data_IF_348630228449
#
_entry.id   IF_348630228449
#
_cell.length_a   1.000
_cell.length_b   1.000
_cell.length_c   1.000
_cell.angle_alpha   90.00
_cell.angle_beta   90.00
_cell.angle_gamma   90.00
#
_symmetry.space_group_name_H-M   'P 1'
#
loop_
_entity.id
_entity.type
_entity.pdbx_description
1 polymer ?
#
# COMPACT_ATOMS: atom_id res chain seq x y z
N UNK A 1 34.94 20.95 -23.61
CA UNK A 1 33.92 20.85 -23.84
C UNK A 1 33.09 19.96 -25.40
N UNK A 2 32.41 18.63 -24.94
CA UNK A 2 32.02 18.06 -26.23
C UNK A 2 32.07 18.44 -27.41
N UNK A 3 32.92 18.04 -28.87
CA UNK A 3 32.45 18.71 -29.56
C UNK A 3 30.79 18.23 -30.50
N UNK A 4 29.78 18.87 -31.50
CA UNK A 4 28.70 18.85 -31.40
C UNK A 4 28.48 17.41 -32.08
N UNK A 5 29.29 16.54 -32.76
CA UNK A 5 29.39 14.92 -33.11
C UNK A 5 29.72 14.03 -32.20
N UNK A 6 29.99 14.77 -31.03
CA UNK A 6 29.95 13.50 -29.49
C UNK A 6 29.10 13.96 -29.02
N UNK A 7 27.97 14.92 -29.39
CA UNK A 7 26.98 15.12 -28.76
C UNK A 7 25.79 14.30 -29.32
N UNK A 8 26.02 14.35 -30.63
CA UNK A 8 24.99 13.97 -31.89
C UNK A 8 24.92 12.34 -31.25
N UNK A 9 26.56 11.63 -31.54
CA UNK A 9 26.85 10.46 -31.12
C UNK A 9 26.07 10.04 -29.52
N UNK A 10 26.11 10.14 -29.14
CA UNK A 10 25.46 10.29 -27.60
C UNK A 10 23.81 10.06 -27.52
N UNK A 11 23.40 11.43 -28.24
CA UNK A 11 22.07 11.13 -28.59
C UNK A 11 21.30 10.01 -29.02
N UNK A 12 21.92 9.70 -30.84
CA UNK A 12 21.96 8.36 -30.85
C UNK A 12 21.93 7.55 -30.44
N UNK A 13 23.26 7.21 -29.42
CA UNK A 13 23.57 5.98 -28.62
C UNK A 13 22.56 5.83 -27.46
N UNK A 14 21.83 7.05 -26.80
CA UNK A 14 20.57 6.90 -26.17
C UNK A 14 18.95 6.65 -26.50
N UNK A 15 19.26 6.93 -27.82
CA UNK A 15 17.76 6.38 -28.48
C UNK A 15 17.62 4.62 -29.17
N UNK A 16 19.38 4.67 -29.59
CA UNK A 16 19.05 3.27 -29.46
C UNK A 16 18.71 2.71 -28.69
N UNK A 17 19.24 2.69 -27.61
CA UNK A 17 19.13 1.96 -25.73
C UNK A 17 17.71 1.74 -25.68
N UNK A 18 17.22 2.96 -25.79
CA UNK A 18 15.91 3.71 -25.89
C UNK A 18 14.79 2.78 -26.48
N UNK A 19 15.25 2.39 -27.65
CA UNK A 19 14.36 1.34 -28.47
C UNK A 19 14.38 0.23 -28.22
N UNK A 20 15.27 -0.59 -27.83
CA UNK A 20 16.39 -2.03 -27.77
C UNK A 20 15.27 -1.86 -26.02
N UNK A 21 15.50 -1.55 -25.20
CA UNK A 21 14.43 -1.61 -23.67
C UNK A 21 12.97 -1.37 -24.23
N UNK A 22 12.48 -0.91 -25.35
CA UNK A 22 11.27 -0.57 -25.57
C UNK A 22 10.60 -1.98 -26.23
N UNK A 23 11.86 -2.62 -27.01
CA UNK A 23 11.48 -4.25 -27.75
C UNK A 23 11.45 -5.35 -26.41
N UNK A 24 12.30 -4.99 -25.52
CA UNK A 24 12.64 -5.78 -24.22
C UNK A 24 11.48 -5.67 -23.74
N UNK A 25 11.02 -4.90 -23.11
CA UNK A 25 10.20 -5.15 -22.31
C UNK A 25 8.83 -5.53 -23.22
N UNK A 26 8.19 -5.26 -24.71
CA UNK A 26 7.40 -5.49 -25.45
C UNK A 26 7.39 -7.29 -25.59
N UNK A 27 8.94 -8.02 -25.58
CA UNK A 27 8.92 -9.20 -25.83
C UNK A 27 9.05 -10.13 -24.41
N UNK A 28 9.19 -9.08 -23.43
CA UNK A 28 8.66 -9.88 -21.67
C UNK A 28 7.47 -9.79 -21.58
N UNK A 29 6.25 -8.82 -21.83
CA UNK A 29 4.89 -9.27 -22.42
C UNK A 29 4.41 -10.11 -23.04
N UNK A 30 4.59 -10.51 -24.25
CA UNK A 30 4.42 -11.57 -24.93
C UNK A 30 4.81 -12.98 -24.24
N UNK A 31 5.79 -12.87 -23.49
CA UNK A 31 6.48 -14.51 -22.74
C UNK A 31 5.45 -14.23 -21.61
N UNK A 32 5.08 -13.22 -20.86
CA UNK A 32 4.13 -13.68 -20.07
C UNK A 32 2.50 -14.05 -20.10
N UNK A 33 2.21 -13.34 -21.54
CA UNK A 33 0.83 -14.04 -22.06
C UNK A 33 0.93 -15.38 -22.54
N UNK A 34 2.01 -16.52 -22.60
CA UNK A 34 2.43 -17.65 -22.88
C UNK A 34 2.30 -18.30 -21.62
N UNK A 35 1.94 -17.93 -20.59
CA UNK A 35 2.10 -18.71 -19.51
C UNK A 35 0.91 -19.25 -19.45
N UNK A 36 0.68 -20.37 -19.83
CA UNK A 36 -0.59 -21.11 -19.74
C UNK A 36 -1.41 -21.37 -18.72
N UNK A 37 -2.67 -20.88 -18.90
CA UNK A 37 -3.43 -20.85 -18.11
C UNK A 37 -4.31 -22.50 -17.43
N UNK A 38 -3.51 -23.45 -18.73
CA UNK A 38 -4.14 -24.61 -18.77
C UNK A 38 -3.52 -25.48 -17.40
N UNK A 39 -2.37 -25.07 -17.14
CA UNK A 39 -1.16 -26.14 -16.31
C UNK A 39 -1.99 -25.86 -15.03
N UNK A 40 -2.29 -24.64 -14.13
CA UNK A 40 -3.37 -24.98 -12.90
C UNK A 40 -4.46 -25.08 -13.14
N UNK A 41 -5.23 -25.82 -14.01
CA UNK A 41 -6.30 -26.66 -14.47
C UNK A 41 -6.37 -27.94 -13.78
N UNK A 42 -5.42 -28.66 -14.53
CA UNK A 42 -5.32 -29.80 -14.49
C UNK A 42 -4.39 -30.50 -13.01
N UNK A 43 -4.34 -30.05 -12.02
CA UNK A 43 -4.10 -30.06 -10.58
C UNK A 43 -5.14 -30.52 -9.94
N UNK A 44 -6.21 -29.70 -10.40
CA UNK A 44 -7.40 -29.56 -9.49
C UNK A 44 -8.86 -30.59 -9.79
N UNK A 45 -7.97 -31.51 -10.66
CA UNK A 45 -8.82 -33.17 -11.51
C UNK A 45 -8.13 -34.30 -11.34
N UNK A 46 -7.22 -34.00 -10.63
CA UNK A 46 -7.04 -35.33 -10.25
C UNK A 46 -7.95 -35.61 -8.94
N UNK A 47 -8.61 -34.84 -7.94
CA UNK A 47 -9.29 -35.30 -6.62
C UNK A 47 -10.89 -35.58 -7.31
N UNK A 48 -11.26 -36.39 -7.46
CA UNK A 48 -12.35 -36.69 -7.92
C UNK A 48 -13.88 -35.67 -7.45
N UNK A 49 -14.92 -35.15 -8.23
CA UNK A 49 -15.59 -34.37 -7.84
C UNK A 49 -16.37 -35.10 -6.49
N UNK A 50 -16.93 -34.18 -5.51
CA UNK A 50 -17.53 -34.66 -4.43
C UNK A 50 -18.76 -34.83 -5.22
N UNK A 51 -19.54 -35.78 -4.33
CA UNK A 51 -20.98 -36.27 -5.15
C UNK A 51 -21.91 -34.98 -4.75
N UNK A 52 -22.52 -35.22 -5.67
CA UNK A 52 -23.50 -33.58 -5.55
C UNK A 52 -24.79 -34.44 -4.82
N UNK A 53 -25.32 -34.05 -3.02
CA UNK A 53 -25.84 -34.23 -2.44
C UNK A 53 -26.70 -33.14 -3.03
N UNK A 54 -28.15 -33.85 -1.83
CA UNK A 54 -29.36 -32.80 -2.34
C UNK A 54 -29.04 -31.15 -2.05
N UNK A 55 -28.18 -30.97 -0.98
CA UNK A 55 -27.92 -29.79 -0.88
C UNK A 55 -27.47 -28.60 -1.88
N UNK A 56 -27.14 -29.40 -3.34
CA UNK A 56 -26.37 -28.81 -3.85
C UNK A 56 -27.73 -28.11 -5.10
N UNK A 57 -28.68 -28.59 -4.91
CA UNK A 57 -29.81 -27.72 -5.74
C UNK A 57 -30.21 -26.38 -4.80
N UNK A 58 -29.50 -25.17 -5.83
CA UNK A 58 -30.25 -23.88 -5.29
C UNK A 58 -31.44 -23.64 -5.10
N UNK A 59 -32.13 -24.41 -3.97
CA UNK A 59 -33.59 -23.58 -3.59
C UNK A 59 -33.57 -22.87 -3.42
N UNK A 60 -33.60 -22.02 -4.33
CA UNK A 60 -33.83 -20.22 -3.71
C UNK A 60 -35.12 -20.65 -3.03
N UNK A 61 -35.36 -20.51 -1.67
CA UNK A 61 -36.76 -20.61 -1.01
C UNK A 61 -37.67 -19.16 -1.47
N UNK A 62 -38.34 -19.56 -2.69
CA UNK A 62 -39.40 -18.55 -3.10
C UNK A 62 -40.39 -17.88 -2.37
N UNK A 63 -40.45 -18.35 -0.63
CA UNK A 63 -41.01 -17.77 0.04
C UNK A 63 -40.45 -16.67 0.84
N UNK A 64 -39.14 -16.21 1.01
CA UNK A 64 -38.78 -15.29 0.94
C UNK A 64 -38.38 -13.90 0.37
N UNK A 65 -38.41 -14.48 -1.17
CA UNK A 65 -38.21 -13.80 -2.02
C UNK A 65 -39.23 -12.56 -1.98
N UNK A 66 -38.75 -11.75 -1.64
CA UNK A 66 -39.92 -10.15 -2.09
C UNK A 66 -40.15 -10.17 -3.20
N UNK A 67 -40.85 -9.88 -4.33
CA UNK A 67 -41.35 -10.00 -5.54
C UNK A 67 -41.23 -8.13 -5.86
N UNK A 68 -40.29 -7.27 -6.13
CA UNK A 68 -40.45 -5.68 -6.08
C UNK A 68 -40.98 -5.25 -7.67
N UNK A 69 -41.98 -6.63 -8.12
CA UNK A 69 -42.76 -6.57 -9.75
C UNK A 69 -42.11 -5.58 -10.59
N UNK A 70 -40.80 -5.65 -10.64
CA UNK A 70 -40.08 -4.50 -11.95
C UNK A 70 -38.28 -5.43 -12.49
N UNK A 71 -38.34 -6.61 -11.66
CA UNK A 71 -37.19 -7.04 -12.40
C UNK A 71 -35.64 -6.96 -11.56
N UNK A 72 -35.71 -6.08 -10.74
CA UNK A 72 -34.43 -5.73 -9.96
C UNK A 72 -34.38 -6.55 -8.29
N UNK A 73 -33.28 -7.41 -8.24
CA UNK A 73 -32.76 -8.33 -7.08
C UNK A 73 -32.58 -6.89 -6.22
N UNK A 74 -33.58 -6.86 -5.03
CA UNK A 74 -33.49 -5.52 -3.78
C UNK A 74 -31.82 -6.08 -2.63
N UNK A 75 -31.14 -5.32 -3.22
CA UNK A 75 -30.19 -5.27 -2.19
C UNK A 75 -30.82 -5.00 -0.78
N UNK A 76 -30.58 -6.23 0.23
CA UNK A 76 -31.01 -6.09 1.44
C UNK A 76 -31.00 -4.75 2.44
N UNK A 77 -30.09 -3.55 1.58
CA UNK A 77 -29.94 -2.33 2.56
C UNK A 77 -31.32 -1.88 2.24
N UNK A 78 -32.11 -1.77 3.29
CA UNK A 78 -33.34 -1.01 3.78
C UNK A 78 -32.36 0.13 4.43
N UNK A 79 -31.74 1.08 3.72
CA UNK A 79 -31.39 2.45 4.28
C UNK A 79 -32.81 3.04 4.86
N UNK A 80 -32.94 3.51 6.10
CA UNK A 80 -33.91 3.53 7.40
C UNK A 80 -34.21 5.09 6.69
N UNK A 81 -35.72 4.22 6.58
CA UNK A 81 -36.24 6.07 5.24
C UNK A 81 -35.88 7.49 6.29
N UNK A 82 -35.56 7.24 7.54
CA UNK A 82 -35.99 8.44 8.51
C UNK A 82 -34.38 8.79 8.77
N UNK A 83 -33.48 7.98 8.46
CA UNK A 83 -32.48 8.63 7.81
C UNK A 83 -31.48 9.05 6.56
N UNK A 84 -32.68 8.56 5.78
CA UNK A 84 -32.90 9.46 4.46
C UNK A 84 -33.35 11.17 4.59
N UNK A 85 -34.72 10.89 4.93
CA UNK A 85 -34.93 11.85 5.57
C UNK A 85 -34.06 13.11 6.22
N UNK A 86 -33.51 12.69 7.11
CA UNK A 86 -32.40 13.12 7.64
C UNK A 86 -31.46 13.89 6.58
N UNK A 87 -31.15 13.32 6.09
CA UNK A 87 -29.69 13.63 4.68
C UNK A 87 -30.51 14.51 4.16
N UNK A 88 -31.74 14.46 3.41
CA UNK A 88 -32.26 15.41 2.42
C UNK A 88 -32.32 16.73 3.38
N UNK A 89 -32.78 16.72 4.63
CA UNK A 89 -33.38 18.04 5.82
C UNK A 89 -32.11 18.65 5.39
N UNK A 90 -30.59 18.10 6.20
CA UNK A 90 -29.72 18.74 6.44
C UNK A 90 -28.71 19.41 4.66
N UNK A 91 -29.50 18.88 3.73
CA UNK A 91 -29.21 19.69 2.37
C UNK A 91 -29.82 20.85 2.21
N UNK A 92 -30.93 21.39 3.00
CA UNK A 92 -32.22 22.11 2.89
C UNK A 92 -31.81 24.05 3.51
N UNK A 93 -30.71 23.75 4.29
CA UNK A 93 -30.36 24.46 5.65
C UNK A 93 -29.60 26.10 4.75
N UNK A 94 -30.31 25.96 3.82
CA UNK A 94 -30.20 27.49 3.13
C UNK A 94 -30.93 28.33 4.02
N UNK A 95 -30.86 29.25 5.17
CA UNK A 95 -31.24 30.11 6.11
C UNK A 95 -32.00 30.94 5.00
N UNK A 96 -33.40 31.51 5.12
CA UNK A 96 -33.93 32.89 4.39
C UNK A 96 -33.35 33.50 4.02
N UNK A 97 -33.34 34.00 2.90
CA UNK A 97 -32.48 35.21 1.99
C UNK A 97 -33.09 36.39 2.98
N UNK A 98 -32.43 37.57 3.73
CA UNK A 98 -32.82 38.49 3.92
C UNK A 98 -33.41 39.32 3.22
N UNK A 99 -34.16 40.04 3.39
CA UNK A 99 -34.72 41.61 2.41
C UNK A 99 -33.63 42.14 1.54
N UNK A 100 -32.70 42.68 2.49
CA UNK A 100 -31.83 43.46 2.37
C UNK A 100 -30.61 42.91 1.27
N UNK A 101 -30.40 42.79 -0.06
CA UNK A 101 -29.27 42.20 -1.07
C UNK A 101 -27.58 42.48 0.17
N UNK A 102 -27.76 43.53 0.62
CA UNK A 102 -26.04 43.28 1.13
C UNK A 102 -26.03 42.77 2.38
N UNK A 103 -26.92 42.24 3.11
CA UNK A 103 -26.92 41.09 4.22
C UNK A 103 -26.54 39.86 4.05
N UNK A 104 -26.82 39.45 2.62
CA UNK A 104 -26.73 38.64 2.22
C UNK A 104 -25.74 37.50 2.15
N UNK A 105 -25.40 36.26 2.48
CA UNK A 105 -23.47 36.32 2.38
C UNK A 105 -23.56 36.11 0.43
N UNK A 106 -22.57 36.54 0.13
CA UNK A 106 -22.07 36.52 -0.85
C UNK A 106 -20.67 35.54 -1.00
N UNK A 107 -20.40 34.68 -2.62
CA UNK A 107 -19.02 34.13 -2.69
C UNK A 107 -17.65 35.02 -2.73
N UNK A 108 -16.96 34.60 -2.31
CA UNK A 108 -15.48 35.25 -1.88
C UNK A 108 -15.09 35.86 -3.41
N UNK A 109 -15.05 34.78 -4.48
CA UNK A 109 -14.43 35.01 -5.67
C UNK A 109 -14.93 35.72 -6.70
N UNK A 110 -16.71 35.39 -6.90
CA UNK A 110 -17.18 35.66 -7.38
C UNK A 110 -18.90 36.81 -7.26
N UNK A 111 -18.98 37.07 -6.14
CA UNK A 111 -19.58 37.76 -5.50
C UNK A 111 -21.13 37.11 -5.39
N UNK A 112 -21.36 36.07 -6.32
CA UNK A 112 -23.36 35.41 -6.71
C UNK A 112 -23.41 35.02 -5.09
N UNK A 113 -24.51 35.07 -4.97
CA UNK A 113 -25.81 34.65 -3.67
C UNK A 113 -25.58 32.96 -3.62
N UNK A 114 -25.49 32.43 -4.42
CA UNK A 114 -25.74 30.80 -5.28
C UNK A 114 -24.18 30.22 -4.31
N UNK A 115 -24.32 30.27 -2.70
CA UNK A 115 -23.19 29.96 -2.01
C UNK A 115 -23.54 28.29 -2.02
N UNK A 116 -22.34 27.13 -1.63
CA UNK A 116 -22.58 25.80 -1.26
C UNK A 116 -22.82 25.77 -0.25
N UNK A 117 -23.81 25.06 0.23
CA UNK A 117 -24.10 25.14 2.41
C UNK A 117 -23.61 24.13 2.45
N UNK A 118 -23.00 23.29 2.35
CA UNK A 118 -22.04 22.50 2.70
C UNK A 118 -20.68 23.27 3.42
N UNK A 119 -20.36 23.87 2.34
CA UNK A 119 -19.10 24.61 2.30
C UNK A 119 -19.15 25.96 3.44
N UNK A 120 -20.32 26.53 3.22
CA UNK A 120 -20.52 27.38 4.24
C UNK A 120 -20.87 26.58 5.77
N UNK A 121 -21.49 25.63 5.80
CA UNK A 121 -21.92 24.65 7.37
C UNK A 121 -20.54 23.88 7.72
N UNK A 122 -19.71 23.66 7.15
CA UNK A 122 -19.21 22.90 7.70
C UNK A 122 -17.50 23.48 7.53
N UNK A 123 -17.25 23.97 6.49
CA UNK A 123 -15.54 24.93 6.60
C UNK A 123 -16.16 26.13 7.06
N UNK A 124 -17.48 26.79 6.80
CA UNK A 124 -17.29 28.21 7.55
C UNK A 124 -17.06 29.09 5.96
N UNK A 125 -16.96 28.71 4.93
CA UNK A 125 -16.35 29.37 3.56
C UNK A 125 -17.62 29.62 2.84
N UNK A 126 -17.08 30.75 2.60
CA UNK A 126 -18.54 31.38 1.64
C UNK A 126 -17.91 31.46 -0.36
N UNK A 127 -18.63 30.32 -0.77
CA UNK A 127 -18.13 30.21 -1.80
C UNK A 127 -19.22 29.14 -3.02
N UNK A 128 -19.11 29.46 -3.83
CA UNK A 128 -20.43 28.61 -4.83
C UNK A 128 -19.95 27.64 -5.67
N UNK A 129 -20.84 26.50 -6.17
CA UNK A 129 -20.46 25.79 -6.56
C UNK A 129 -19.10 26.08 -7.98
N UNK A 130 -19.52 27.03 -8.78
CA UNK A 130 -18.99 26.99 -9.95
C UNK A 130 -17.71 27.83 -9.57
N UNK A 131 -17.11 28.63 -8.43
CA UNK A 131 -16.17 28.84 -8.12
C UNK A 131 -15.06 27.72 -7.38
N UNK A 132 -15.62 26.91 -6.69
CA UNK A 132 -15.07 26.07 -6.04
C UNK A 132 -14.69 24.94 -7.09
N UNK A 133 -15.02 24.39 -8.40
CA UNK A 133 -14.77 23.59 -9.57
C UNK A 133 -13.75 24.73 -10.12
N UNK A 134 -13.66 26.32 -10.44
CA UNK A 134 -12.81 26.85 -11.16
C UNK A 134 -11.60 26.87 -10.59
N UNK A 135 -11.41 26.72 -9.13
CA UNK A 135 -10.54 27.28 -8.33
C UNK A 135 -10.20 25.69 -7.33
N UNK A 136 -10.03 24.78 -7.83
CA UNK A 136 -9.64 23.58 -7.18
C UNK A 136 -8.05 24.11 -5.69
N UNK A 137 -7.20 24.48 -6.48
CA UNK A 137 -5.96 24.77 -5.64
C UNK A 137 -6.15 25.66 -4.42
N UNK A 138 -7.43 26.27 -4.27
CA UNK A 138 -8.25 26.92 -2.83
C UNK A 138 -9.21 25.91 -2.05
N UNK A 139 -10.02 25.20 -3.24
CA UNK A 139 -11.37 24.63 -2.41
C UNK A 139 -11.33 23.56 -2.71
N UNK A 140 -10.29 22.53 -3.33
CA UNK A 140 -10.18 20.70 -3.58
C UNK A 140 -10.43 20.67 -2.10
N UNK A 141 -10.74 19.16 -2.37
CA UNK A 141 -11.39 18.77 -1.01
C UNK A 141 -10.07 17.71 -0.88
N UNK A 142 -9.72 17.42 0.02
CA UNK A 142 -8.62 16.84 0.44
C UNK A 142 -8.67 15.76 1.36
N UNK A 143 -8.46 14.52 0.99
CA UNK A 143 -8.41 13.05 2.28
C UNK A 143 -7.62 13.10 2.98
N UNK A 144 -7.82 12.83 4.68
CA UNK A 144 -6.75 13.10 4.96
C UNK A 144 -5.33 12.84 4.90
N UNK A 145 -5.39 11.37 4.12
CA UNK A 145 -4.16 10.44 3.68
C UNK A 145 -3.49 11.80 3.28
N UNK A 146 -4.47 12.26 2.23
CA UNK A 146 -3.22 13.57 1.37
C UNK A 146 -2.94 14.60 2.16
N UNK A 147 -3.39 14.98 2.98
CA UNK A 147 -3.30 16.17 3.93
C UNK A 147 -1.98 15.82 4.79
N UNK A 148 -2.16 14.28 5.52
CA UNK A 148 -0.68 13.76 6.17
C UNK A 148 0.27 13.52 5.77
N UNK A 149 0.15 13.22 4.25
CA UNK A 149 1.42 12.80 3.08
C UNK A 149 1.96 13.89 2.32
N UNK A 150 1.19 15.11 2.25
CA UNK A 150 1.95 16.24 1.35
C UNK A 150 1.78 17.37 2.19
N UNK A 151 1.14 17.90 3.26
CA UNK A 151 1.29 18.74 4.26
C UNK A 151 2.30 18.14 6.03
N UNK A 152 2.22 17.10 5.94
CA UNK A 152 3.32 16.50 7.09
C UNK A 152 2.90 16.41 8.08
N UNK A 153 1.65 16.96 8.24
CA UNK A 153 0.38 17.16 9.37
C UNK A 153 0.24 15.78 10.43
N UNK A 154 -0.04 15.87 11.64
CA UNK A 154 0.03 14.60 12.64
C UNK A 154 -1.57 14.68 12.74
N UNK A 155 -1.92 13.23 12.95
CA UNK A 155 -3.17 12.42 13.24
C UNK A 155 -4.20 13.40 14.46
N UNK A 156 -3.12 14.03 15.89
CA UNK A 156 -4.23 14.60 16.36
C UNK A 156 -4.49 16.47 16.18
N UNK A 157 -3.92 16.64 15.52
CA UNK A 157 -4.34 18.22 14.53
C UNK A 157 -5.04 17.91 13.62
N UNK A 158 -5.40 16.52 12.90
CA UNK A 158 -6.77 16.33 12.22
C UNK A 158 -7.33 16.33 12.35
N UNK A 159 -7.62 15.75 14.24
CA UNK A 159 -8.84 14.87 14.39
C UNK A 159 -9.73 16.67 15.13
N UNK A 160 -8.82 16.78 15.37
CA UNK A 160 -9.47 18.31 16.19
C UNK A 160 -10.01 19.40 15.25
N UNK A 161 -11.82 19.27 15.21
CA UNK A 161 -12.53 20.06 14.41
C UNK A 161 -12.51 21.40 14.73
N UNK A 162 -11.83 22.47 15.87
CA UNK A 162 -11.70 23.78 15.96
C UNK A 162 -10.40 24.25 15.28
N UNK A 163 -9.36 23.46 14.97
CA UNK A 163 -8.07 23.13 14.93
C UNK A 163 -8.64 23.46 13.05
N UNK A 164 -8.95 22.31 12.32
CA UNK A 164 -9.30 22.18 11.12
C UNK A 164 -10.21 21.49 10.83
N UNK A 165 -11.34 22.57 10.51
CA UNK A 165 -12.76 21.65 10.19
C UNK A 165 -12.45 20.54 9.41
N UNK A 166 -13.28 19.51 9.19
CA UNK A 166 -13.37 18.34 8.19
C UNK A 166 -14.78 18.02 8.02
N UNK A 167 -15.06 17.03 6.72
CA UNK A 167 -16.15 16.52 6.23
C UNK A 167 -16.52 15.21 6.00
N UNK A 168 -17.24 14.69 6.69
CA UNK A 168 -16.99 13.20 7.23
C UNK A 168 -17.81 12.71 6.21
N UNK A 169 -17.30 11.69 5.32
CA UNK A 169 -18.27 11.01 4.35
C UNK A 169 -17.76 9.67 4.23
N UNK A 170 -19.22 9.10 3.50
CA UNK A 170 -18.85 7.06 3.36
C UNK A 170 -17.53 6.88 2.99
N UNK A 171 -16.91 5.88 3.16
CA UNK A 171 -15.95 5.45 2.24
C UNK A 171 -16.34 4.98 1.20
N UNK A 172 -15.67 5.38 -0.11
CA UNK A 172 -16.04 5.16 -1.53
C UNK A 172 -15.92 3.33 -1.46
N UNK A 173 -15.12 2.91 -0.95
CA UNK A 173 -14.63 1.48 -1.26
C UNK A 173 -15.50 0.30 -0.71
N UNK A 174 -16.36 0.59 0.77
CA UNK A 174 -16.86 -0.02 1.33
C UNK A 174 -17.52 0.59 2.54
N UNK A 175 -18.89 1.25 2.79
CA UNK A 175 -19.67 1.72 3.43
C UNK A 175 -19.40 1.20 4.94
N UNK A 176 -18.84 -0.15 4.94
CA UNK A 176 -18.65 -0.55 6.62
C UNK A 176 -17.21 -0.41 7.44
N UNK A 177 -16.10 0.56 5.84
CA UNK A 177 -14.77 0.62 7.01
C UNK A 177 -15.30 2.08 7.06
N UNK A 178 -14.39 2.75 8.18
CA UNK A 178 -14.40 3.95 8.93
C UNK A 178 -14.38 5.02 7.64
N UNK A 179 -14.98 5.97 8.12
CA UNK A 179 -15.78 7.52 7.04
C UNK A 179 -14.08 7.97 6.65
N UNK A 180 -14.43 8.96 5.48
CA UNK A 180 -13.56 9.28 4.45
C UNK A 180 -13.50 10.42 5.73
N UNK A 181 -12.21 11.28 6.37
CA UNK A 181 -12.24 13.22 6.05
C UNK A 181 -11.83 13.22 5.01
N UNK A 182 -12.70 14.65 4.84
CA UNK A 182 -12.21 15.49 3.67
C UNK A 182 -11.97 16.83 4.29
N UNK A 183 -10.77 17.42 4.04
CA UNK A 183 -10.22 18.99 4.59
C UNK A 183 -10.30 19.54 3.11
N UNK A 184 -10.50 21.32 2.92
CA UNK A 184 -9.95 22.41 2.07
C UNK A 184 -8.72 22.48 1.83
N UNK A 185 -8.32 22.62 1.38
CA UNK A 185 -7.08 22.59 0.94
C UNK A 185 -6.61 24.51 1.03
N UNK A 186 -7.63 25.37 1.05
CA UNK A 186 -6.78 26.50 1.75
C UNK A 186 -6.81 26.30 3.25
N UNK A 187 -8.08 25.95 3.72
CA UNK A 187 -7.60 25.66 5.46
C UNK A 187 -5.95 25.11 6.06
N UNK A 188 -6.15 24.10 5.12
CA UNK A 188 -4.77 22.99 5.44
C UNK A 188 -3.34 23.88 5.06
N UNK A 189 -3.26 24.43 3.63
CA UNK A 189 -2.01 25.43 3.52
C UNK A 189 -2.11 26.27 4.15
N UNK A 190 -3.24 27.23 5.09
CA UNK A 190 -3.16 28.44 5.80
C UNK A 190 -2.70 27.28 7.45
N UNK A 191 -2.86 26.56 7.81
CA UNK A 191 -2.56 25.92 8.79
C UNK A 191 -0.81 25.30 8.76
N UNK A 192 -0.67 25.07 7.73
CA UNK A 192 0.80 24.15 7.45
C UNK A 192 2.04 25.19 7.16
N UNK A 193 0.97 26.84 6.85
CA UNK A 193 2.20 27.69 6.84
C UNK A 193 2.20 27.93 8.49
N UNK A 194 1.30 28.02 9.00
CA UNK A 194 1.49 28.31 10.06
C UNK A 194 2.32 27.48 11.70
N UNK A 195 2.46 25.83 11.00
CA UNK A 195 3.15 25.25 11.55
C UNK A 195 4.58 24.82 11.10
N UNK A 196 4.75 24.96 9.79
CA UNK A 196 6.25 25.02 9.03
C UNK A 196 6.69 26.22 8.74
N UNK A 197 6.45 27.20 8.87
CA UNK A 197 6.98 29.17 8.69
C UNK A 197 6.34 29.25 7.35
N UNK A 198 6.90 28.61 6.18
CA UNK A 198 6.32 28.72 5.02
C UNK A 198 6.45 27.43 4.26
N UNK A 199 5.99 27.66 3.06
CA UNK A 199 5.54 26.47 1.67
C UNK A 199 6.95 25.97 1.73
N UNK A 200 7.84 26.74 1.48
CA UNK A 200 9.14 26.41 1.30
C UNK A 200 9.72 25.42 2.16
N UNK A 201 10.13 26.13 3.66
CA UNK A 201 10.27 24.88 4.56
C UNK A 201 9.88 23.43 4.69
N UNK A 202 8.61 24.20 4.28
CA UNK A 202 7.80 22.36 4.13
C UNK A 202 8.23 21.42 3.18
N UNK A 203 8.57 21.73 2.48
CA UNK A 203 8.97 21.62 0.91
C UNK A 203 10.98 20.67 1.31
N UNK A 204 11.25 21.66 1.71
CA UNK A 204 12.93 21.29 2.55
C UNK A 204 12.28 20.26 3.65
N UNK A 205 11.60 20.24 4.25
CA UNK A 205 11.41 18.82 5.51
C UNK A 205 11.40 17.65 4.63
N UNK A 206 10.11 17.71 3.44
CA UNK A 206 9.79 16.52 2.81
C UNK A 206 10.92 15.82 2.42
N UNK A 207 11.78 16.96 1.60
CA UNK A 207 12.90 16.45 0.71
C UNK A 207 13.92 15.71 1.81
N UNK A 208 13.90 16.49 3.01
CA UNK A 208 15.04 15.67 4.16
C UNK A 208 14.63 14.46 4.53
N UNK A 209 12.98 14.35 4.50
CA UNK A 209 12.06 12.92 4.99
C UNK A 209 12.56 11.93 4.11
N UNK A 210 12.42 12.26 2.17
CA UNK A 210 12.72 11.24 1.60
C UNK A 210 13.92 10.47 1.60
N UNK A 211 15.23 11.41 2.07
CA UNK A 211 16.40 11.24 1.66
C UNK A 211 16.83 10.14 2.94
N UNK A 212 16.13 10.68 3.88
CA UNK A 212 16.24 9.72 5.50
C UNK A 212 16.01 8.27 5.00
N UNK A 213 14.51 8.47 4.22
CA UNK A 213 14.28 7.01 3.74
C UNK A 213 14.56 6.30 3.02
N UNK A 214 14.97 6.96 1.86
CA UNK A 214 16.24 6.42 0.73
C UNK A 214 17.18 5.78 1.24
N UNK A 215 18.07 6.40 2.58
CA UNK A 215 19.55 6.17 3.69
C UNK A 215 18.90 4.56 3.91
N UNK A 216 17.80 4.94 5.03
CA UNK A 216 17.12 3.81 5.88
C UNK A 216 16.56 2.07 4.63
N UNK A 217 16.46 2.54 3.77
CA UNK A 217 15.85 1.69 2.68
C UNK A 217 17.19 1.09 2.10
N UNK A 218 18.52 1.81 1.79
CA UNK A 218 19.41 1.19 0.91
C UNK A 218 20.37 0.79 2.41
N UNK A 219 20.49 1.39 3.21
CA UNK A 219 20.86 0.24 4.42
C UNK A 219 20.55 -1.23 4.49
N UNK A 220 19.36 -0.97 4.98
CA UNK A 220 18.28 -2.36 4.94
C UNK A 220 18.96 -3.73 3.93
N UNK A 221 18.50 -2.72 2.93
CA UNK A 221 19.50 -3.66 1.53
C UNK A 221 20.62 -3.91 1.89
N UNK A 222 21.98 -3.10 2.25
CA UNK A 222 22.96 -3.75 2.39
C UNK A 222 23.41 -4.54 3.60
N UNK A 223 22.36 -4.57 4.72
CA UNK A 223 22.40 -5.23 5.58
C UNK A 223 21.75 -6.95 5.26
N UNK A 224 20.92 -6.96 4.46
CA UNK A 224 20.25 -7.83 3.83
C UNK A 224 21.23 -9.05 3.20
N UNK A 225 22.10 -7.54 2.17
CA UNK A 225 23.47 -8.93 1.56
C UNK A 225 24.30 -9.19 1.88
N UNK A 226 24.30 -8.48 3.26
CA UNK A 226 25.88 -9.19 3.87
C UNK A 226 25.17 -10.04 4.66
N UNK A 227 24.14 -10.14 5.03
CA UNK A 227 23.46 -11.58 5.89
C UNK A 227 23.14 -12.25 5.52
N UNK A 228 22.85 -12.37 3.19
CA UNK A 228 22.51 -13.29 2.52
C UNK A 228 24.35 -13.70 2.29
N UNK A 229 25.28 -12.83 1.89
CA UNK A 229 26.56 -13.67 1.96
C UNK A 229 27.10 -14.36 3.26
N UNK A 230 26.79 -13.82 4.23
CA UNK A 230 27.20 -14.95 5.49
C UNK A 230 26.50 -16.07 5.11
N UNK A 231 25.59 -16.35 5.12
CA UNK A 231 24.78 -17.68 5.11
C UNK A 231 24.93 -18.72 4.04
N UNK A 232 25.68 -18.10 2.73
CA UNK A 232 26.17 -18.75 1.44
C UNK A 232 27.65 -19.26 1.98
N UNK A 233 28.53 -18.23 3.00
CA UNK A 233 29.86 -18.77 3.20
C UNK A 233 29.64 -19.75 4.40
N UNK A 234 28.19 -19.72 4.99
CA UNK A 234 28.55 -20.76 6.02
C UNK A 234 28.45 -21.82 5.74
N UNK A 235 27.05 -21.70 4.48
CA UNK A 235 26.98 -22.98 3.76
C UNK A 235 28.15 -23.62 2.83
N UNK A 236 28.65 -22.62 2.57
CA UNK A 236 30.36 -23.45 1.95
C UNK A 236 30.99 -23.86 2.48
N UNK A 237 31.31 -23.52 3.73
CA UNK A 237 32.21 -23.81 4.94
C UNK A 237 31.48 -25.64 5.25
N UNK A 238 30.61 -25.51 5.24
CA UNK A 238 30.01 -26.77 5.96
C UNK A 238 29.83 -27.69 5.21
N UNK A 239 29.60 -27.58 4.10
CA UNK A 239 30.29 -28.42 2.98
C UNK A 239 31.54 -29.06 2.68
N UNK A 240 32.15 -28.39 2.81
CA UNK A 240 33.94 -28.05 2.82
C UNK A 240 34.46 -29.20 4.25
N UNK A 241 33.55 -28.47 5.42
CA UNK A 241 34.49 -29.35 6.13
C UNK A 241 33.46 -30.66 6.50
N UNK A 242 32.42 -31.00 5.64
CA UNK A 242 31.63 -31.76 5.86
C UNK A 242 32.39 -33.24 4.68
N UNK A 243 33.00 -32.88 3.60
CA UNK A 243 33.82 -33.19 2.63
C UNK A 243 35.06 -33.71 3.65
N UNK A 244 35.77 -33.00 4.74
CA UNK A 244 36.96 -33.41 5.07
C UNK A 244 36.86 -34.21 6.49
N UNK A 245 35.89 -34.63 6.65
CA UNK A 245 35.10 -35.35 7.74
C UNK A 245 35.97 -37.23 7.42
N UNK A 246 37.25 -36.81 8.36
CA UNK A 246 38.01 -38.41 8.22
C UNK A 246 36.47 -39.48 8.81
N UNK A 247 36.59 -40.29 8.10
CA UNK A 247 35.89 -41.55 8.89
C UNK A 247 36.79 -42.65 9.15
N UNK A 248 37.01 -42.87 10.19
CA UNK A 248 38.35 -43.55 11.34
C UNK A 248 37.88 -45.38 10.92
N UNK A 249 39.00 -45.94 10.44
CA UNK A 249 38.53 -47.43 9.77
C UNK A 249 39.63 -47.68 11.08
N UNK A 250 39.16 -48.51 12.58
CA UNK A 250 40.04 -48.57 13.24
C UNK A 250 40.47 -50.23 13.54
N UNK A 251 41.84 -50.44 13.89
CA UNK A 251 42.82 -51.31 14.26
C UNK A 251 42.26 -52.45 15.09
N UNK A 252 41.67 -53.72 14.91
CA UNK A 252 42.12 -55.11 16.56
C UNK A 252 42.86 -53.63 17.55
N UNK A 253 42.37 -54.75 18.57
CA UNK A 253 42.91 -54.54 19.98
C UNK A 253 44.65 -54.09 20.01
N UNK A 254 45.26 -53.30 20.13
CA UNK A 254 47.05 -53.03 20.34
C UNK A 254 47.40 -52.75 21.38
N UNK A 255 46.32 -52.69 22.77
CA UNK A 255 47.26 -53.14 24.37
C UNK A 255 47.30 -54.21 24.63
N UNK A 256 48.13 -54.75 26.37
CA UNK A 256 48.71 -55.62 26.70
C UNK A 256 47.68 -55.71 27.95
N UNK A 257 46.85 -54.73 28.25
CA UNK A 257 46.30 -54.66 29.59
C UNK A 257 44.69 -54.85 29.39
N UNK A 258 44.61 -55.82 30.24
CA UNK A 258 43.36 -56.17 30.25
C UNK A 258 41.85 -55.99 30.57
N UNK A 259 42.42 -54.23 31.15
CA UNK A 259 41.15 -53.76 31.76
C UNK A 259 40.81 -52.76 30.32
N UNK A 260 41.56 -52.22 29.63
CA UNK A 260 41.83 -51.34 28.40
C UNK A 260 42.11 -51.57 27.13
N UNK A 261 40.78 -51.30 26.35
CA UNK A 261 40.89 -51.73 24.74
C UNK A 261 41.56 -50.39 24.27
N UNK A 262 43.12 -50.57 23.74
CA UNK A 262 43.87 -49.50 22.81
C UNK A 262 43.28 -50.34 21.39
N UNK A 263 42.92 -48.85 20.67
CA UNK A 263 42.44 -48.93 18.72
C UNK A 263 43.23 -48.03 18.22
N UNK A 264 44.02 -48.15 17.50
CA UNK A 264 44.02 -47.16 16.26
C UNK A 264 43.82 -47.12 14.74
N UNK A 265 43.27 -46.00 14.53
CA UNK A 265 42.81 -45.65 13.33
C UNK A 265 43.66 -45.91 12.35
N UNK A 266 43.66 -46.62 11.35
CA UNK A 266 44.91 -47.56 10.41
C UNK A 266 44.85 -46.38 9.36
N UNK A 267 44.29 -45.38 9.23
CA UNK A 267 44.43 -44.13 8.19
C UNK A 267 44.88 -42.78 8.45
N UNK A 268 44.64 -42.52 9.95
CA UNK A 268 45.23 -41.29 10.45
C UNK A 268 46.29 -41.57 12.04
N UNK A 269 46.12 -42.66 11.97
CA UNK A 269 46.92 -42.74 13.31
C UNK A 269 46.41 -42.82 14.47
N UNK A 270 45.13 -41.87 14.68
CA UNK A 270 44.26 -41.28 15.74
C UNK A 270 44.34 -42.56 17.07
N UNK A 271 44.43 -42.68 18.21
CA UNK A 271 44.79 -43.39 19.18
C UNK A 271 43.49 -43.59 20.00
N UNK A 272 42.44 -44.75 20.43
CA UNK A 272 41.40 -44.50 21.51
C UNK A 272 41.64 -45.40 22.21
N UNK A 273 41.34 -45.22 23.78
CA UNK A 273 41.28 -46.05 24.71
C UNK A 273 39.86 -46.39 25.26
N UNK A 274 39.37 -47.91 25.55
CA UNK A 274 38.22 -48.09 26.21
C UNK A 274 38.21 -48.53 27.10
N UNK A 275 37.42 -48.21 28.10
CA UNK A 275 37.63 -48.99 29.76
C UNK A 275 36.62 -50.75 29.25
N UNK A 276 36.83 -51.90 29.53
CA UNK A 276 36.36 -53.04 28.98
C UNK A 276 35.40 -52.88 30.18
N UNK A 277 34.49 -52.74 30.19
CA UNK A 277 32.98 -52.94 31.09
C UNK A 277 32.62 -54.40 31.20
#
# INVERSE_FOLDING_TARGET
>A
MLTEDQKEHQRQKALKKFEEAKRRMAEKRKATDVRDASAKRHQNRAMGAPPITRASYIEYDLANMKDTQGGYLDDEEEEDVEEWKRRQAQTFEAGPMSINPSENPQCAECKSFDIDPQFQSVFKLLVCRACKKKIPEKYSLLTKTEVKNDYLLTEPELRDRDLIPHLEKPNPHKKTYNNMMLYVRKQVEEFSIRKWGSLDELDAEYERRVEMKKQRKDKKYLDKLKEMRKKTRAENWTKTTARDVHIHDWSGDIGDDPDHVKRRCQTCGMETEELKM
#
